data_IF_967536267488
#
_entry.id   IF_967536267488
#
_cell.length_a   1.000
_cell.length_b   1.000
_cell.length_c   1.000
_cell.angle_alpha   90.00
_cell.angle_beta   90.00
_cell.angle_gamma   90.00
#
_symmetry.space_group_name_H-M   'P 1'
#
loop_
_entity.id
_entity.type
_entity.pdbx_description
1 polymer ?
#
# COMPACT_ATOMS: atom_id res chain seq x y z
N UNK A 1 -19.80 -0.63 20.83
CA UNK A 1 -18.97 -1.02 20.02
C UNK A 1 -18.35 0.21 19.18
N UNK A 2 -17.03 0.06 18.95
CA UNK A 2 -16.62 1.72 18.20
C UNK A 2 -16.82 1.53 16.28
N UNK A 3 -17.27 2.82 16.32
CA UNK A 3 -17.43 2.78 15.17
C UNK A 3 -16.47 4.03 14.22
N UNK A 4 -15.80 3.78 14.07
CA UNK A 4 -15.22 4.80 12.71
C UNK A 4 -15.71 4.98 11.13
N UNK A 5 -16.02 6.93 10.99
CA UNK A 5 -16.45 6.53 9.57
C UNK A 5 -15.41 7.40 8.81
N UNK A 6 -15.50 6.76 7.57
CA UNK A 6 -14.58 7.22 6.18
C UNK A 6 -15.04 8.12 5.73
N UNK A 7 -14.34 8.46 4.71
CA UNK A 7 -14.42 9.68 3.39
C UNK A 7 -14.81 8.10 2.09
N UNK A 8 -15.57 9.07 1.35
CA UNK A 8 -16.32 8.05 0.45
C UNK A 8 -15.47 7.27 -0.47
N UNK A 9 -13.97 7.07 -0.72
CA UNK A 9 -12.97 6.32 -1.16
C UNK A 9 -12.27 5.75 -0.12
N UNK A 10 -12.96 5.86 1.22
CA UNK A 10 -11.94 4.66 2.18
C UNK A 10 -10.49 5.29 2.85
N UNK A 11 -10.31 6.46 2.20
CA UNK A 11 -8.85 6.68 2.58
C UNK A 11 -8.83 7.60 4.09
N UNK A 12 -9.80 8.37 4.55
CA UNK A 12 -9.75 9.17 5.46
C UNK A 12 -10.81 9.12 6.21
N UNK A 13 -10.14 8.85 7.86
CA UNK A 13 -11.32 9.05 8.56
C UNK A 13 -11.76 10.52 9.05
N UNK A 14 -13.13 10.64 8.99
CA UNK A 14 -13.72 11.69 9.63
C UNK A 14 -14.09 11.88 10.82
N UNK A 15 -14.51 10.70 11.57
CA UNK A 15 -14.68 11.05 12.83
C UNK A 15 -15.07 9.01 13.54
N UNK A 16 -14.73 9.66 14.96
CA UNK A 16 -15.35 8.28 15.45
C UNK A 16 -16.16 8.68 16.08
N UNK A 17 -16.95 7.76 16.74
CA UNK A 17 -18.07 7.06 17.35
C UNK A 17 -18.92 5.90 17.98
N UNK A 18 -20.12 5.46 18.25
CA UNK A 18 -20.67 4.68 18.82
C UNK A 18 -21.83 4.03 18.45
N UNK A 19 -21.86 2.89 18.02
CA UNK A 19 -22.81 1.58 17.57
C UNK A 19 -24.13 1.69 18.54
N UNK A 20 -25.20 2.95 18.02
CA UNK A 20 -25.87 3.03 19.20
C UNK A 20 -27.20 1.49 18.69
N UNK A 21 -27.49 1.04 17.53
CA UNK A 21 -28.63 0.41 17.67
C UNK A 21 -28.17 -0.71 16.43
N UNK A 22 -28.10 -2.41 16.41
CA UNK A 22 -28.62 -3.39 15.76
C UNK A 22 -30.16 -3.20 14.91
N UNK A 23 -30.78 -3.06 14.01
CA UNK A 23 -31.57 -3.32 13.85
C UNK A 23 -32.12 -4.55 13.74
N UNK A 24 -33.27 -5.55 13.90
CA UNK A 24 -33.33 -6.86 14.28
C UNK A 24 -33.85 -7.49 12.77
N UNK A 25 -34.04 -6.20 11.93
CA UNK A 25 -34.36 -6.58 10.54
C UNK A 25 -33.54 -6.81 9.29
N UNK A 26 -33.40 -7.84 9.24
CA UNK A 26 -32.67 -8.40 7.79
C UNK A 26 -33.71 -8.24 6.50
N UNK A 27 -33.00 -7.15 6.11
CA UNK A 27 -33.90 -7.16 4.43
C UNK A 27 -33.57 -8.09 3.94
N UNK A 28 -34.59 -8.81 3.33
CA UNK A 28 -34.29 -10.18 2.67
C UNK A 28 -34.28 -10.12 0.94
N UNK A 29 -34.56 -8.94 0.69
CA UNK A 29 -33.63 -8.49 -0.76
C UNK A 29 -32.70 -7.93 -1.10
N UNK A 30 -31.97 -7.94 -0.20
CA UNK A 30 -30.79 -7.39 -0.19
C UNK A 30 -29.58 -8.11 0.75
N UNK A 31 -30.35 -8.43 1.68
CA UNK A 31 -29.77 -9.64 2.90
C UNK A 31 -28.69 -8.81 3.51
N UNK A 32 -29.34 -7.49 3.67
CA UNK A 32 -28.08 -6.33 4.46
C UNK A 32 -29.24 -6.02 5.84
N UNK A 33 -28.46 -6.01 6.81
CA UNK A 33 -29.35 -5.42 8.12
C UNK A 33 -29.39 -4.26 8.41
N UNK A 34 -29.90 -3.38 8.64
CA UNK A 34 -29.48 -2.28 9.32
C UNK A 34 -28.58 -1.64 10.19
N UNK A 35 -27.72 -0.97 10.54
CA UNK A 35 -27.11 -0.11 11.88
C UNK A 35 -27.31 1.28 11.60
N UNK A 36 -27.77 1.67 13.02
CA UNK A 36 -27.39 3.37 13.42
C UNK A 36 -26.12 3.73 14.51
N UNK A 37 -25.52 4.58 14.41
CA UNK A 37 -24.30 4.79 14.79
C UNK A 37 -24.48 6.56 15.62
N UNK A 38 -23.57 7.10 16.28
CA UNK A 38 -24.10 8.17 16.77
C UNK A 38 -22.30 8.87 16.82
N UNK A 39 -22.10 9.89 16.15
CA UNK A 39 -21.04 10.70 16.33
C UNK A 39 -20.82 11.69 16.55
N UNK A 40 -20.39 12.38 17.29
CA UNK A 40 -19.93 13.89 18.24
C UNK A 40 -19.97 14.75 17.08
N UNK A 41 -19.37 14.25 15.92
CA UNK A 41 -19.40 15.39 14.70
C UNK A 41 -18.55 16.85 15.04
N UNK A 42 -17.35 16.73 16.37
CA UNK A 42 -16.79 17.85 16.95
C UNK A 42 -16.10 19.18 15.79
N UNK A 43 -15.37 18.03 14.86
CA UNK A 43 -14.68 18.93 13.68
C UNK A 43 -15.55 19.30 12.45
N UNK A 44 -17.12 19.28 12.75
CA UNK A 44 -17.64 19.02 11.44
C UNK A 44 -17.55 18.80 10.16
N UNK A 45 -16.87 17.59 10.45
CA UNK A 45 -16.28 16.64 9.39
C UNK A 45 -17.59 15.85 8.58
N UNK A 46 -18.50 15.61 9.19
CA UNK A 46 -19.70 14.94 8.72
C UNK A 46 -21.23 16.09 8.00
N UNK A 47 -20.89 15.85 7.27
CA UNK A 47 -22.35 16.84 6.56
C UNK A 47 -23.48 15.97 6.36
N UNK A 48 -25.14 16.71 6.25
CA UNK A 48 -26.07 15.96 5.94
C UNK A 48 -26.23 15.19 4.60
N UNK A 49 -26.51 14.02 4.64
CA UNK A 49 -26.44 13.26 3.41
C UNK A 49 -25.47 12.91 2.81
N UNK A 50 -24.30 13.21 3.16
CA UNK A 50 -22.94 12.92 2.93
C UNK A 50 -22.79 10.96 3.11
N UNK A 51 -22.50 10.30 2.04
CA UNK A 51 -22.18 8.87 1.97
C UNK A 51 -20.61 9.02 2.65
N UNK A 52 -20.58 8.07 3.65
CA UNK A 52 -18.93 7.62 4.16
C UNK A 52 -19.18 6.07 4.41
N UNK A 53 -17.86 5.77 4.66
CA UNK A 53 -17.22 4.35 4.76
C UNK A 53 -17.54 3.97 6.08
N UNK A 54 -18.15 3.20 6.73
CA UNK A 54 -18.14 2.62 8.20
C UNK A 54 -17.78 1.50 8.75
N UNK A 55 -16.73 1.54 9.61
CA UNK A 55 -15.94 0.27 10.03
C UNK A 55 -16.09 0.34 11.73
N UNK A 56 -16.15 -1.04 11.69
CA UNK A 56 -17.14 -1.96 12.97
C UNK A 56 -15.80 -1.98 13.39
N UNK A 57 -15.39 -1.81 14.64
CA UNK A 57 -14.25 -2.80 15.56
C UNK A 57 -15.21 -3.87 16.16
N UNK A 58 -15.39 -5.41 15.72
CA UNK A 58 -16.28 -6.18 16.29
C UNK A 58 -15.39 -6.74 17.71
N UNK A 59 -14.55 -7.22 17.55
CA UNK A 59 -13.39 -7.71 18.78
C UNK A 59 -11.66 -7.32 18.36
N UNK A 60 -11.05 -7.05 19.66
CA UNK A 60 -9.60 -6.98 19.48
C UNK A 60 -9.03 -8.12 20.49
N UNK A 61 -8.22 -9.29 19.63
CA UNK A 61 -7.90 -10.07 20.10
C UNK A 61 -6.24 -9.51 20.53
N UNK A 62 -6.00 -9.91 22.10
CA UNK A 62 -4.80 -9.40 22.12
C UNK A 62 -3.70 -10.60 22.27
N UNK A 63 -2.38 -10.56 22.43
CA UNK A 63 -1.56 -11.57 22.52
C UNK A 63 -1.50 -12.44 21.47
N UNK A 64 -2.24 -12.08 20.13
CA UNK A 64 -1.79 -13.11 19.08
C UNK A 64 -0.37 -13.23 18.21
N UNK A 65 -0.14 -13.60 18.00
CA UNK A 65 1.19 -13.69 16.69
C UNK A 65 0.28 -13.09 15.30
N UNK A 66 1.40 -12.48 15.02
CA UNK A 66 0.86 -11.96 13.45
C UNK A 66 1.96 -12.11 12.70
N UNK A 67 1.98 -12.51 11.58
CA UNK A 67 2.41 -12.61 10.63
C UNK A 67 1.99 -12.12 9.04
N UNK A 68 2.72 -10.95 8.19
CA UNK A 68 2.84 -10.42 7.16
C UNK A 68 1.76 -11.78 6.52
N UNK A 69 0.33 -11.31 5.66
CA UNK A 69 -0.46 -12.60 4.94
C UNK A 69 1.00 -12.89 3.69
N UNK A 70 1.67 -11.69 3.24
CA UNK A 70 2.52 -12.71 1.74
C UNK A 70 3.67 -13.95 2.60
N UNK A 71 3.51 -13.76 3.75
CA UNK A 71 4.53 -14.97 4.54
C UNK A 71 3.95 -16.47 4.52
N UNK A 72 2.53 -16.43 4.50
CA UNK A 72 1.82 -17.42 4.23
C UNK A 72 1.49 -18.19 3.37
N UNK A 73 1.85 -19.58 2.87
CA UNK A 73 1.86 -20.21 2.14
C UNK A 73 0.96 -21.25 2.26
N UNK A 74 0.01 -21.90 0.98
CA UNK A 74 -0.97 -22.63 0.91
C UNK A 74 -0.59 -24.07 0.41
N UNK A 75 -0.22 -25.17 1.36
CA UNK A 75 0.31 -26.67 0.57
C UNK A 75 -1.14 -27.59 0.19
N UNK A 76 -0.95 -28.91 -0.08
CA UNK A 76 -1.36 -29.92 0.11
C UNK A 76 -2.61 -30.14 1.65
N UNK A 77 -1.12 -30.04 2.57
CA UNK A 77 -1.62 -30.64 4.02
C UNK A 77 -2.14 -29.22 4.85
N UNK A 78 -2.38 -27.80 3.80
CA UNK A 78 -3.02 -26.61 4.61
C UNK A 78 -2.42 -25.67 4.70
N UNK A 79 -1.94 -24.42 5.32
CA UNK A 79 -1.22 -23.54 5.19
C UNK A 79 0.04 -23.53 6.07
N UNK A 80 1.37 -23.16 5.69
CA UNK A 80 2.63 -23.65 5.78
C UNK A 80 3.58 -22.00 5.37
N UNK A 81 4.14 -21.48 6.55
CA UNK A 81 5.27 -20.51 6.41
C UNK A 81 7.00 -21.75 6.46
N UNK A 82 7.38 -20.42 6.21
CA UNK A 82 9.08 -20.99 6.13
C UNK A 82 9.44 -19.79 7.33
N UNK A 83 10.23 -20.46 8.51
CA UNK A 83 10.72 -19.51 9.24
C UNK A 83 11.94 -19.61 9.66
N UNK A 84 12.67 -18.75 9.56
CA UNK A 84 14.31 -18.50 9.38
C UNK A 84 14.62 -19.21 10.97
N UNK A 85 15.87 -20.04 11.13
CA UNK A 85 16.52 -20.51 12.19
C UNK A 85 17.74 -19.43 12.47
N UNK A 86 18.05 -19.44 13.84
CA UNK A 86 19.62 -19.25 14.06
C UNK A 86 20.65 -19.68 13.28
N UNK A 87 20.66 -20.55 12.31
CA UNK A 87 21.95 -20.84 11.69
C UNK A 87 21.75 -20.48 10.48
N UNK A 88 20.66 -19.22 9.56
CA UNK A 88 20.11 -18.72 8.86
C UNK A 88 19.41 -19.95 7.63
N UNK A 89 19.25 -21.04 7.94
CA UNK A 89 18.84 -22.02 7.26
C UNK A 89 16.90 -21.55 7.65
N UNK A 90 16.23 -22.39 6.55
CA UNK A 90 14.64 -21.80 6.32
C UNK A 90 13.92 -23.25 6.94
N UNK A 91 13.07 -22.98 8.03
CA UNK A 91 12.21 -24.64 8.23
C UNK A 91 11.05 -24.32 7.67
N UNK A 92 10.63 -25.27 7.44
CA UNK A 92 9.10 -25.44 6.71
C UNK A 92 8.08 -25.79 7.70
N UNK A 93 7.18 -24.73 8.13
CA UNK A 93 6.04 -25.27 9.44
C UNK A 93 4.96 -24.91 9.21
N UNK A 94 4.32 -25.62 9.26
CA UNK A 94 2.66 -25.80 9.40
C UNK A 94 1.61 -24.53 10.11
N UNK A 95 1.10 -24.50 9.99
CA UNK A 95 0.51 -23.18 10.74
C UNK A 95 -1.15 -23.08 10.19
N UNK A 96 -1.92 -22.62 11.42
CA UNK A 96 -3.15 -22.76 11.57
C UNK A 96 -3.54 -21.12 11.40
N UNK A 97 -3.90 -20.79 10.47
CA UNK A 97 -4.64 -19.17 10.53
C UNK A 97 -5.76 -18.43 10.27
N UNK A 98 -6.48 -18.40 11.36
CA UNK A 98 -8.03 -17.99 11.90
C UNK A 98 -8.65 -17.10 11.26
N UNK A 99 -7.57 -15.87 11.28
CA UNK A 99 -8.36 -15.14 10.95
C UNK A 99 -7.15 -14.11 9.89
N UNK A 100 -7.19 -13.62 8.56
CA UNK A 100 -6.49 -12.78 8.12
C UNK A 100 -7.22 -11.20 8.10
N UNK A 101 -6.19 -10.07 8.18
CA UNK A 101 -7.22 -9.03 8.15
C UNK A 101 -6.17 -7.66 7.19
N UNK A 102 -6.42 -7.46 5.73
CA UNK A 102 -5.50 -6.72 5.25
C UNK A 102 -4.08 -7.13 4.85
N UNK A 103 -3.32 -6.90 5.27
CA UNK A 103 -1.80 -7.46 4.82
C UNK A 103 -1.35 -8.46 6.29
N UNK A 104 -1.83 -8.87 6.91
CA UNK A 104 -1.49 -9.64 8.24
C UNK A 104 -2.13 -10.50 8.34
N UNK A 105 -2.03 -11.68 8.65
CA UNK A 105 -2.48 -12.79 9.26
C UNK A 105 -2.01 -13.25 10.46
N UNK A 106 -3.32 -13.28 11.44
CA UNK A 106 -3.27 -13.89 12.62
C UNK A 106 -3.03 -15.63 12.90
N UNK A 107 -1.38 -16.42 13.07
CA UNK A 107 -1.15 -17.63 13.34
C UNK A 107 -1.66 -18.26 14.71
N UNK A 108 -2.89 -19.03 14.81
CA UNK A 108 -3.39 -19.70 16.12
C UNK A 108 -1.85 -20.35 16.47
N UNK A 109 -1.23 -21.36 15.68
CA UNK A 109 -0.11 -22.04 15.79
C UNK A 109 0.45 -22.67 15.15
N UNK A 110 2.15 -22.78 15.24
CA UNK A 110 3.02 -22.96 14.32
C UNK A 110 3.80 -22.10 14.22
N UNK A 111 3.95 -21.33 14.96
CA UNK A 111 4.67 -19.99 14.93
C UNK A 111 5.01 -19.34 16.09
N UNK A 112 6.30 -19.19 16.89
CA UNK A 112 6.65 -18.45 18.48
C UNK A 112 6.82 -16.79 18.07
N UNK A 113 6.75 -16.55 19.17
CA UNK A 113 6.84 -14.90 19.51
C UNK A 113 8.65 -14.61 18.91
N UNK A 114 8.48 -13.79 18.49
CA UNK A 114 10.41 -13.25 17.99
C UNK A 114 10.77 -14.66 16.96
N UNK A 115 10.01 -15.44 16.48
CA UNK A 115 10.67 -15.70 15.22
C UNK A 115 10.40 -15.60 14.00
N UNK A 116 11.18 -15.20 12.87
CA UNK A 116 11.53 -14.58 11.54
C UNK A 116 11.00 -14.82 10.60
N UNK A 117 9.90 -14.68 9.67
CA UNK A 117 9.30 -15.60 8.88
C UNK A 117 9.95 -15.09 7.57
N UNK A 118 9.83 -15.97 6.23
CA UNK A 118 10.20 -15.46 5.21
C UNK A 118 8.91 -14.68 4.02
N UNK A 119 8.97 -13.53 4.08
CA UNK A 119 8.24 -12.79 3.03
C UNK A 119 7.99 -13.19 1.85
N UNK A 120 9.15 -12.77 1.14
CA UNK A 120 9.80 -13.22 -0.40
C UNK A 120 10.51 -14.05 -0.42
N UNK A 121 10.47 -14.36 -1.87
CA UNK A 121 11.48 -15.44 -2.29
C UNK A 121 11.51 -17.00 -2.06
N UNK A 122 9.85 -16.70 -1.75
CA UNK A 122 9.23 -18.16 -1.24
C UNK A 122 9.76 -19.48 -2.40
N UNK A 123 8.87 -19.47 -3.33
CA UNK A 123 9.20 -19.85 -5.21
C UNK A 123 10.77 -21.01 -4.79
N UNK A 124 11.77 -20.46 -4.21
CA UNK A 124 12.90 -20.50 -4.70
C UNK A 124 13.54 -21.55 -3.23
N UNK A 125 12.67 -21.79 -1.83
CA UNK A 125 13.21 -21.90 -1.01
C UNK A 125 12.39 -23.54 -1.12
N UNK A 126 13.62 -24.54 -0.43
CA UNK A 126 13.19 -25.48 0.19
C UNK A 126 13.36 -25.59 1.57
N UNK A 127 13.12 -26.97 2.24
CA UNK A 127 13.57 -27.28 3.59
C UNK A 127 15.66 -26.90 3.43
N UNK A 128 15.44 -26.53 4.63
CA UNK A 128 17.12 -26.24 5.01
C UNK A 128 17.76 -24.88 3.71
N UNK A 129 17.10 -24.16 3.23
CA UNK A 129 17.54 -23.53 1.92
C UNK A 129 18.34 -22.34 3.08
N UNK A 130 19.73 -21.66 2.42
CA UNK A 130 20.71 -20.74 3.61
C UNK A 130 19.32 -19.31 2.86
N UNK A 131 19.17 -18.51 3.66
CA UNK A 131 18.80 -17.21 3.53
C UNK A 131 19.68 -16.40 4.03
N UNK A 132 19.52 -14.64 2.95
CA UNK A 132 20.20 -13.93 3.68
C UNK A 132 19.23 -12.90 4.26
N UNK A 133 18.75 -12.95 5.29
CA UNK A 133 17.70 -12.09 5.85
C UNK A 133 17.95 -10.51 5.84
N UNK A 134 17.32 -10.00 4.94
CA UNK A 134 16.90 -8.63 4.95
C UNK A 134 15.63 -8.06 5.96
N UNK A 135 15.99 -7.75 6.72
CA UNK A 135 14.76 -7.12 7.98
C UNK A 135 14.20 -5.83 7.43
N UNK A 136 13.03 -5.91 6.26
CA UNK A 136 12.02 -4.62 6.70
C UNK A 136 11.75 -4.67 7.79
N UNK A 137 12.23 -3.65 8.20
CA UNK A 137 12.33 -2.76 10.27
C UNK A 137 10.44 -1.80 9.73
N UNK A 138 9.56 -1.93 10.78
CA UNK A 138 8.38 -0.99 10.38
C UNK A 138 8.40 0.23 9.88
N UNK A 139 8.59 0.44 8.65
CA UNK A 139 8.33 1.45 7.69
C UNK A 139 8.68 2.85 8.05
N UNK A 140 9.58 3.46 8.46
CA UNK A 140 9.56 5.04 7.72
C UNK A 140 10.01 4.85 6.46
N UNK A 141 8.85 4.56 5.27
CA UNK A 141 8.97 5.06 4.06
C UNK A 141 9.62 6.16 4.14
N UNK A 142 10.53 6.55 4.53
CA UNK A 142 11.43 7.98 3.59
C UNK A 142 11.16 8.02 2.38
N UNK A 143 10.42 8.56 1.99
CA UNK A 143 9.99 9.54 0.17
C UNK A 143 11.46 9.96 -0.02
N UNK A 144 12.64 8.79 -0.38
CA UNK A 144 14.00 9.50 -0.85
C UNK A 144 14.02 8.87 -3.00
N UNK A 145 13.71 8.97 -3.44
CA UNK A 145 13.85 8.97 -4.83
C UNK A 145 13.09 9.79 -6.42
N UNK A 146 13.99 10.78 -5.46
CA UNK A 146 13.53 12.10 -6.69
C UNK A 146 14.37 13.34 -6.31
N UNK A 147 15.60 13.44 -7.01
CA UNK A 147 16.59 13.76 -7.17
C UNK A 147 18.13 13.29 -7.38
N UNK A 148 18.08 13.13 -8.71
CA UNK A 148 19.54 12.99 -8.90
C UNK A 148 19.64 12.61 -10.69
N UNK A 149 19.56 13.67 -11.53
CA UNK A 149 19.80 13.50 -12.40
C UNK A 149 19.59 15.51 -13.39
N UNK A 150 20.65 16.52 -12.68
CA UNK A 150 20.60 17.30 -13.95
C UNK A 150 22.05 17.33 -14.20
N UNK A 151 23.06 16.57 -13.92
CA UNK A 151 24.42 17.08 -14.73
C UNK A 151 24.74 17.95 -15.57
N UNK A 152 25.02 19.42 -15.32
CA UNK A 152 25.59 20.17 -16.69
C UNK A 152 27.09 20.02 -16.78
N UNK A 153 27.60 19.25 -17.92
CA UNK A 153 28.79 19.86 -18.21
C UNK A 153 29.13 20.71 -18.75
N UNK A 154 30.34 21.71 -18.04
CA UNK A 154 30.95 22.77 -18.26
C UNK A 154 32.36 22.32 -19.07
N UNK A 155 32.15 23.06 -20.05
CA UNK A 155 33.16 23.25 -21.40
C UNK A 155 33.51 24.67 -21.86
N UNK A 156 34.41 25.01 -21.02
CA UNK A 156 35.18 26.45 -22.07
C UNK A 156 36.35 26.62 -21.37
N UNK A 157 37.37 26.32 -21.94
CA UNK A 157 38.58 26.75 -22.15
C UNK A 157 39.50 26.82 -23.45
N UNK A 158 39.55 28.37 -24.27
CA UNK A 158 40.55 28.20 -25.38
C UNK A 158 40.00 29.18 -26.04
N UNK A 159 40.65 30.49 -26.19
CA UNK A 159 41.32 31.38 -27.20
C UNK A 159 40.11 32.32 -27.88
N UNK A 160 40.51 33.65 -28.20
CA UNK A 160 39.76 34.28 -28.61
C UNK A 160 41.05 34.63 -30.10
N UNK A 161 40.90 35.36 -31.55
CA UNK A 161 40.36 36.41 -31.56
C UNK A 161 39.89 36.49 -33.05
N UNK A 162 38.72 37.98 -33.20
CA UNK A 162 38.16 39.09 -34.20
C UNK A 162 38.72 38.45 -35.64
N UNK A 163 37.29 38.84 -36.21
CA UNK A 163 37.35 39.86 -37.55
C UNK A 163 36.13 39.27 -38.18
N UNK A 164 35.54 40.55 -38.49
CA UNK A 164 35.05 41.26 -39.36
C UNK A 164 33.77 41.49 -39.86
N UNK A 165 33.09 42.14 -40.20
CA UNK A 165 31.80 42.50 -40.80
C UNK A 165 31.47 41.72 -42.22
N UNK A 166 30.25 41.58 -42.31
CA UNK A 166 29.61 41.99 -43.95
C UNK A 166 28.17 41.54 -43.42
N UNK A 167 26.83 42.71 -43.58
CA UNK A 167 26.03 42.49 -44.17
C UNK A 167 25.62 41.69 -45.53
N UNK A 168 24.68 40.63 -46.07
CA UNK A 168 24.09 40.60 -46.57
C UNK A 168 22.55 39.92 -46.77
N UNK A 169 21.80 40.57 -46.99
CA UNK A 169 20.24 40.50 -47.62
C UNK A 169 19.93 39.15 -48.45
N UNK A 170 19.00 38.12 -48.33
CA UNK A 170 18.49 37.39 -48.34
C UNK A 170 17.82 36.20 -48.67
N UNK A 171 16.18 36.81 -48.47
CA UNK A 171 15.31 35.87 -49.40
C UNK A 171 15.27 34.42 -48.92
N UNK A 172 13.86 33.75 -48.41
CA UNK A 172 13.86 32.40 -48.56
C UNK A 172 12.61 32.13 -47.94
N UNK A 173 11.46 32.30 -48.40
CA UNK A 173 10.14 31.69 -48.31
C UNK A 173 9.75 30.17 -47.46
N UNK A 174 9.36 29.78 -46.79
CA UNK A 174 8.15 28.61 -46.80
C UNK A 174 7.34 28.76 -45.75
N UNK A 175 5.74 28.74 -46.77
CA UNK A 175 4.73 28.10 -46.17
C UNK A 175 5.14 27.10 -45.71
N UNK A 176 4.52 26.82 -44.37
CA UNK A 176 3.68 25.34 -43.80
C UNK A 176 2.45 25.36 -43.93
N UNK A 177 1.55 24.75 -44.55
CA UNK A 177 0.10 24.53 -44.46
C UNK A 177 0.15 23.10 -43.59
N UNK A 178 -0.50 24.02 -42.29
CA UNK A 178 -1.73 22.47 -42.25
C UNK A 178 -2.74 22.99 -41.02
N UNK A 179 -3.80 23.22 -41.40
CA UNK A 179 -5.03 23.07 -40.43
C UNK A 179 -5.53 21.95 -40.66
N UNK A 180 -5.29 21.21 -39.76
CA UNK A 180 -6.93 19.98 -40.00
C UNK A 180 -7.66 19.85 -38.38
N UNK A 181 -8.87 19.93 -39.22
CA UNK A 181 -10.02 20.15 -38.21
C UNK A 181 -10.63 19.23 -37.76
N UNK A 182 -11.07 19.09 -36.26
CA UNK A 182 -11.89 17.48 -35.39
C UNK A 182 -13.53 18.43 -36.33
N UNK A 183 -13.66 17.04 -36.71
CA UNK A 183 -15.36 16.39 -36.59
C UNK A 183 -15.25 15.32 -36.86
N UNK A 184 -16.25 14.59 -35.92
CA UNK A 184 -17.34 13.80 -35.86
C UNK A 184 -17.81 13.17 -34.50
#
# INVERSE_FOLDING_TARGET
MQVDAYSRDDQTKLTSGKLLTIDNQIDQTTGTGKLKAVFENKGNELWPNQFVNIHLLLETQKNVIVVPSAAVQRGPQGNYVYVVKPDNTVEVRNVTVPVTEGNLSEIASGVLANEHVVTDGQDKLQQGSRVETHMEGPGTRNAQSATSNLSTPNAASGANPAETQHSRRGNGRNRNQNRGTASQ
#
